data_IF_024932551102
#
_entry.id   IF_024932551102
#
_cell.length_a   1.000
_cell.length_b   1.000
_cell.length_c   1.000
_cell.angle_alpha   90.00
_cell.angle_beta   90.00
_cell.angle_gamma   90.00
#
_symmetry.space_group_name_H-M   'P 1'
#
loop_
_entity.id
_entity.type
_entity.pdbx_description
1 polymer ?
#
# COMPACT_ATOMS: atom_id res chain seq x y z
N UNK A 1 20.26 -5.94 9.80
CA UNK A 1 19.73 -4.88 10.00
C UNK A 1 18.59 -3.90 10.21
N UNK A 2 17.44 -4.70 11.42
CA UNK A 2 16.29 -3.66 10.90
C UNK A 2 16.33 -2.46 11.17
N UNK A 3 17.42 -1.90 11.33
CA UNK A 3 18.13 -0.04 12.07
C UNK A 3 18.00 0.67 10.76
N UNK A 4 18.95 -0.25 9.66
CA UNK A 4 18.63 0.74 8.24
C UNK A 4 17.94 1.18 7.20
N UNK A 5 16.68 -0.34 7.22
CA UNK A 5 15.30 -0.05 6.33
C UNK A 5 14.60 1.30 6.55
N UNK A 6 14.98 1.80 8.42
CA UNK A 6 14.07 2.66 8.52
C UNK A 6 14.81 3.85 7.95
N UNK A 7 15.95 4.23 8.62
CA UNK A 7 16.88 4.81 7.96
C UNK A 7 16.60 5.76 6.55
N UNK A 8 16.91 4.66 5.52
CA UNK A 8 16.56 4.57 4.31
C UNK A 8 15.10 5.74 3.55
N UNK A 9 14.14 4.37 3.92
CA UNK A 9 12.89 4.70 3.59
C UNK A 9 12.54 6.53 4.43
N UNK A 10 13.18 6.94 5.80
CA UNK A 10 12.44 7.96 5.97
C UNK A 10 13.27 8.75 5.33
N UNK A 11 14.36 9.03 4.55
CA UNK A 11 15.20 10.12 3.90
C UNK A 11 14.23 10.03 2.46
N UNK A 12 14.18 8.86 1.67
CA UNK A 12 13.42 9.23 0.59
C UNK A 12 11.69 10.10 0.46
N UNK A 13 11.60 9.48 1.86
CA UNK A 13 10.27 10.49 1.71
C UNK A 13 10.25 11.92 2.90
N UNK A 14 11.52 12.24 2.59
CA UNK A 14 11.41 13.79 3.11
C UNK A 14 11.93 14.05 4.75
N UNK A 15 12.11 12.95 5.60
CA UNK A 15 12.73 13.37 6.58
C UNK A 15 14.03 14.45 6.70
N UNK A 16 13.85 15.41 6.94
CA UNK A 16 14.28 16.70 7.16
C UNK A 16 15.81 16.06 7.74
N UNK A 17 17.15 16.89 7.51
CA UNK A 17 18.09 16.67 8.71
C UNK A 17 18.40 17.25 10.23
N UNK A 18 17.53 18.11 10.38
CA UNK A 18 17.20 19.15 11.45
C UNK A 18 18.37 20.22 11.55
N UNK A 19 18.82 20.65 10.58
CA UNK A 19 20.05 21.99 10.84
C UNK A 19 19.28 22.77 10.66
N UNK A 20 18.06 23.23 10.78
CA UNK A 20 18.08 24.47 10.64
C UNK A 20 16.39 24.93 11.06
N UNK A 21 15.97 25.91 11.58
CA UNK A 21 14.83 25.51 12.65
C UNK A 21 13.63 26.35 11.33
N UNK A 22 14.09 26.13 10.50
CA UNK A 22 12.57 26.22 9.18
C UNK A 22 12.23 25.41 8.76
N UNK A 23 10.66 24.98 8.58
CA UNK A 23 10.56 24.00 7.81
C UNK A 23 10.98 23.89 6.18
N UNK A 24 11.52 24.45 5.91
CA UNK A 24 11.90 24.66 4.50
C UNK A 24 12.78 23.64 4.22
N UNK A 25 13.44 22.68 5.31
CA UNK A 25 13.83 21.58 4.64
C UNK A 25 12.92 20.04 4.14
N UNK A 26 11.58 20.46 4.53
CA UNK A 26 10.29 19.78 4.54
C UNK A 26 10.01 19.70 2.70
N UNK A 27 9.71 18.86 2.18
CA UNK A 27 9.50 18.68 0.54
C UNK A 27 8.00 17.95 0.57
N UNK A 28 7.06 18.26 0.72
CA UNK A 28 5.81 17.83 0.87
C UNK A 28 5.40 17.41 -0.87
N UNK A 29 6.22 17.21 -1.63
CA UNK A 29 5.59 16.99 -3.22
C UNK A 29 6.13 15.45 -3.72
N UNK A 30 5.37 14.77 -4.13
CA UNK A 30 5.93 13.48 -4.58
C UNK A 30 6.85 13.55 -5.59
N UNK A 31 7.65 12.67 -5.46
CA UNK A 31 9.46 12.23 -6.26
C UNK A 31 9.17 11.43 -6.81
N UNK A 32 9.88 11.40 -8.23
CA UNK A 32 10.34 9.69 -8.73
C UNK A 32 10.99 8.55 -8.08
N UNK A 33 11.67 9.38 -6.90
CA UNK A 33 12.37 8.07 -6.00
C UNK A 33 11.62 7.48 -5.00
N UNK A 34 10.21 8.09 -4.57
CA UNK A 34 9.35 7.22 -4.04
C UNK A 34 8.44 7.08 -4.71
N UNK A 35 8.09 6.97 -5.96
CA UNK A 35 7.22 6.26 -6.69
C UNK A 35 7.90 4.72 -6.97
N UNK A 36 9.30 4.59 -7.41
CA UNK A 36 10.49 3.68 -7.61
C UNK A 36 10.29 2.55 -6.18
N UNK A 37 10.60 3.65 -4.99
CA UNK A 37 10.59 2.83 -3.64
C UNK A 37 9.65 2.16 -3.50
N UNK A 38 8.26 2.59 -3.65
CA UNK A 38 6.93 2.02 -3.83
C UNK A 38 6.85 1.01 -4.17
N UNK A 39 7.43 0.50 -5.79
CA UNK A 39 7.26 -0.56 -6.43
C UNK A 39 8.55 -1.43 -6.20
N UNK A 40 9.49 -1.37 -5.86
CA UNK A 40 10.77 -2.34 -5.82
C UNK A 40 11.47 -2.28 -4.58
N UNK A 41 11.45 -1.24 -3.66
CA UNK A 41 11.82 -1.60 -2.19
C UNK A 41 11.20 -2.60 -1.02
N UNK A 42 12.05 -4.06 -1.08
CA UNK A 42 11.49 -5.06 -0.04
C UNK A 42 10.70 -4.45 1.29
N UNK A 43 11.13 -3.36 1.99
CA UNK A 43 10.06 -3.32 3.13
C UNK A 43 8.47 -2.85 2.59
N UNK A 44 8.08 -2.40 1.49
CA UNK A 44 6.77 -2.45 1.30
C UNK A 44 6.13 -3.66 1.17
N UNK A 45 6.58 -4.56 0.28
CA UNK A 45 6.15 -6.02 0.37
C UNK A 45 6.08 -6.87 2.12
N UNK A 46 7.42 -6.31 2.74
CA UNK A 46 7.46 -6.86 4.08
C UNK A 46 5.83 -6.60 4.97
N UNK A 47 5.87 -5.22 4.90
CA UNK A 47 4.87 -4.64 5.22
C UNK A 47 3.55 -5.05 5.43
N UNK A 48 3.52 -5.38 3.91
CA UNK A 48 2.04 -5.73 3.38
C UNK A 48 1.77 -6.82 3.87
N UNK A 49 3.00 -8.26 4.27
CA UNK A 49 2.80 -9.44 4.25
C UNK A 49 2.83 -9.58 5.64
N UNK A 50 2.90 -8.54 6.92
CA UNK A 50 2.74 -8.23 8.56
C UNK A 50 1.81 -7.52 8.77
N UNK A 51 1.09 -7.03 7.58
CA UNK A 51 -0.72 -6.60 7.93
C UNK A 51 -2.05 -7.00 8.49
N UNK A 52 -1.66 -6.74 9.68
CA UNK A 52 -2.43 -7.96 10.88
C UNK A 52 -3.83 -7.62 10.27
N UNK A 53 -4.30 -7.08 9.22
CA UNK A 53 -6.04 -6.88 8.46
C UNK A 53 -6.02 -8.16 7.63
N UNK A 54 -4.74 -8.46 6.99
CA UNK A 54 -4.81 -9.48 6.20
C UNK A 54 -4.48 -10.64 6.85
N UNK A 55 -3.67 -10.82 7.75
CA UNK A 55 -3.62 -12.05 8.69
C UNK A 55 -5.54 -12.20 8.82
N UNK A 56 -5.83 -10.93 9.89
CA UNK A 56 -7.40 -10.94 10.03
C UNK A 56 -7.95 -11.97 8.99
N UNK A 57 -7.96 -11.24 7.88
CA UNK A 57 -9.37 -12.05 6.78
C UNK A 57 -8.64 -13.43 6.26
N UNK A 58 -7.15 -13.68 6.71
CA UNK A 58 -6.92 -15.47 6.51
C UNK A 58 -7.15 -16.21 7.50
N UNK A 59 -7.48 -15.72 8.83
CA UNK A 59 -8.15 -16.12 9.89
C UNK A 59 -9.58 -16.60 10.13
N UNK A 60 -10.44 -15.70 9.45
CA UNK A 60 -11.69 -15.55 9.39
C UNK A 60 -12.53 -16.59 8.15
N UNK A 61 -11.83 -17.51 7.89
CA UNK A 61 -12.31 -18.85 7.04
C UNK A 61 -13.39 -18.50 6.20
N UNK A 62 -13.10 -17.49 5.10
CA UNK A 62 -13.84 -17.32 4.37
C UNK A 62 -15.33 -16.45 4.55
N UNK A 63 -15.49 -16.14 5.90
CA UNK A 63 -17.08 -15.31 6.54
C UNK A 63 -16.92 -13.96 5.72
N UNK A 64 -15.88 -13.73 5.13
CA UNK A 64 -16.22 -12.35 3.93
C UNK A 64 -16.34 -12.58 2.83
N UNK A 65 -17.46 -11.56 2.23
CA UNK A 65 -17.19 -11.73 0.99
C UNK A 65 -16.64 -10.29 0.58
N UNK A 66 -15.96 -11.24 -0.99
CA UNK A 66 -14.38 -10.93 -1.61
C UNK A 66 -15.68 -9.21 -2.08
N UNK A 67 -16.30 -9.09 -2.09
CA UNK A 67 -16.88 -7.46 -2.78
C UNK A 67 -16.72 -6.50 -1.65
N UNK A 68 -16.76 -6.84 -0.57
CA UNK A 68 -16.84 -6.29 0.35
C UNK A 68 -15.48 -5.95 1.15
N UNK A 69 -14.49 -6.80 0.82
CA UNK A 69 -12.72 -7.16 1.12
C UNK A 69 -12.00 -5.66 0.16
N UNK A 70 -12.74 -6.15 -1.00
CA UNK A 70 -12.40 -5.02 -2.15
C UNK A 70 -12.65 -3.87 -2.17
N UNK A 71 -13.85 -3.39 -1.33
CA UNK A 71 -14.56 -1.54 -0.63
C UNK A 71 -13.78 -1.35 0.28
N UNK A 72 -13.06 -2.53 1.31
CA UNK A 72 -12.32 -2.47 2.40
C UNK A 72 -10.76 -1.70 1.90
N UNK A 73 -10.76 -3.05 1.11
CA UNK A 73 -9.14 -2.59 0.30
C UNK A 73 -9.12 -1.08 -0.09
N UNK A 74 -9.97 -0.45 -1.18
CA UNK A 74 -9.88 0.86 -1.62
C UNK A 74 -10.12 1.74 -1.00
N UNK A 75 -11.07 1.76 0.83
CA UNK A 75 -11.04 2.71 1.54
C UNK A 75 -9.87 2.89 2.47
N UNK A 76 -9.04 1.69 2.57
CA UNK A 76 -7.70 1.64 3.34
C UNK A 76 -6.69 2.37 2.32
N UNK A 77 -7.17 2.40 1.07
CA UNK A 77 -5.54 2.74 0.33
C UNK A 77 -5.91 4.20 -0.07
N UNK A 78 -6.84 4.31 -1.08
CA UNK A 78 -7.21 5.62 -1.91
C UNK A 78 -8.65 6.12 -1.48
N UNK A 79 -8.85 6.07 -0.24
CA UNK A 79 -10.24 6.60 0.88
C UNK A 79 -11.30 6.81 -0.44
N UNK A 80 -11.59 5.88 -1.49
CA UNK A 80 -13.04 5.93 -1.35
C UNK A 80 -13.58 4.75 -2.26
N UNK A 81 -14.87 4.76 -2.79
CA UNK A 81 -15.20 3.49 -2.70
C UNK A 81 -14.66 2.95 -4.42
N UNK A 82 -14.77 1.63 -4.50
CA UNK A 82 -14.58 1.13 -6.38
C UNK A 82 -15.89 1.39 -7.44
N UNK A 83 -15.25 1.72 -8.16
CA UNK A 83 -16.24 1.89 -9.32
C UNK A 83 -16.79 0.23 -9.90
N UNK A 84 -18.19 -0.08 -10.16
CA UNK A 84 -18.60 -1.16 -10.72
C UNK A 84 -17.34 -2.14 -11.63
N UNK A 85 -16.85 -1.50 -12.58
CA UNK A 85 -15.51 -2.28 -13.20
C UNK A 85 -14.34 -2.17 -12.40
N UNK A 86 -13.75 -1.51 -11.39
CA UNK A 86 -12.51 -1.93 -10.56
C UNK A 86 -12.84 -3.14 -9.65
N UNK A 87 -14.39 -2.93 -9.19
CA UNK A 87 -14.53 -4.31 -8.52
C UNK A 87 -14.71 -5.50 -9.31
N UNK A 88 -14.96 -5.50 -10.53
CA UNK A 88 -15.15 -6.83 -11.69
C UNK A 88 -13.43 -7.07 -11.62
N UNK A 89 -12.60 -6.25 -12.14
CA UNK A 89 -11.15 -6.66 -12.31
C UNK A 89 -10.90 -6.70 -11.45
N UNK A 90 -10.73 -6.59 -9.86
CA UNK A 90 -10.74 -7.16 -8.51
C UNK A 90 -10.95 -8.13 -8.09
N UNK A 91 -12.09 -9.05 -8.66
CA UNK A 91 -12.09 -10.20 -8.58
C UNK A 91 -12.05 -10.97 -9.18
N UNK A 92 -11.68 -10.89 -10.66
CA UNK A 92 -10.91 -11.71 -11.65
C UNK A 92 -9.50 -12.11 -11.07
N UNK A 93 -8.92 -10.40 -10.34
CA UNK A 93 -7.57 -10.87 -10.32
C UNK A 93 -7.37 -11.74 -8.63
N UNK A 94 -8.54 -11.36 -7.98
CA UNK A 94 -8.40 -12.36 -6.76
C UNK A 94 -8.90 -13.58 -7.31
N UNK A 95 -9.54 -14.25 -7.98
CA UNK A 95 -10.07 -15.75 -7.89
C UNK A 95 -8.75 -16.34 -8.83
N UNK A 96 -7.79 -15.51 -9.63
CA UNK A 96 -6.38 -15.90 -9.99
C UNK A 96 -5.34 -16.23 -8.75
N UNK A 97 -5.33 -15.84 -7.66
CA UNK A 97 -4.61 -16.08 -6.63
C UNK A 97 -4.90 -17.40 -5.87
N UNK A 98 -3.34 -17.87 -5.52
CA UNK A 98 -3.62 -19.04 -4.71
C UNK A 98 -4.56 -19.31 -3.02
N UNK A 99 -4.20 -18.15 -2.76
CA UNK A 99 -4.95 -17.68 -1.18
C UNK A 99 -5.66 -16.66 -1.77
N UNK A 100 -6.78 -15.60 -0.84
CA UNK A 100 -7.05 -14.62 -0.21
C UNK A 100 -6.37 -13.52 -0.07
N UNK A 101 -5.47 -13.98 0.94
CA UNK A 101 -4.53 -13.15 1.59
C UNK A 101 -3.30 -12.76 0.32
N UNK A 102 -2.72 -13.86 -0.01
CA UNK A 102 -1.96 -13.26 -1.56
C UNK A 102 -2.52 -12.37 -2.52
N UNK A 103 -3.48 -12.40 -3.28
CA UNK A 103 -4.74 -11.64 -3.57
C UNK A 103 -5.27 -10.41 -3.11
N UNK A 104 -5.12 -10.31 -1.79
CA UNK A 104 -5.45 -9.11 -1.03
C UNK A 104 -4.16 -8.14 -1.09
N UNK A 105 -2.86 -9.02 -1.03
CA UNK A 105 -1.37 -8.42 -0.65
C UNK A 105 -1.07 -7.91 -1.85
N UNK A 106 -1.34 -8.90 -3.10
CA UNK A 106 -1.09 -8.15 -4.70
C UNK A 106 -1.85 -6.83 -5.12
N UNK A 107 -3.37 -7.46 -4.35
CA UNK A 107 -4.14 -6.13 -4.85
C UNK A 107 -3.87 -4.89 -4.41
N UNK A 108 -3.41 -4.63 -2.92
CA UNK A 108 -3.25 -3.81 -1.99
C UNK A 108 -1.79 -2.80 -2.60
N UNK A 109 -0.91 -3.95 -2.98
CA UNK A 109 0.22 -3.37 -3.43
C UNK A 109 0.41 -2.47 -5.07
N UNK A 110 -0.89 -3.37 -5.41
CA UNK A 110 -0.99 -2.44 -7.04
C UNK A 110 -1.73 -1.09 -6.60
N UNK A 111 -3.03 -1.34 -5.86
CA UNK A 111 -3.36 0.18 -5.48
C UNK A 111 -2.62 1.53 -4.93
N UNK A 112 -1.25 1.02 -3.99
CA UNK A 112 -0.14 1.71 -3.52
C UNK A 112 0.61 2.42 -4.77
N UNK A 113 0.32 1.42 -5.58
CA UNK A 113 1.28 1.92 -6.68
C UNK A 113 0.78 2.75 -8.36
N UNK A 114 -0.76 2.85 -7.98
CA UNK A 114 -1.66 3.80 -8.64
C UNK A 114 -1.04 5.24 -8.51
N UNK A 115 -1.49 5.70 -10.30
CA UNK A 115 -1.29 7.40 -9.84
C UNK A 115 -2.31 8.17 -9.15
N UNK A 116 -3.19 7.70 -8.80
CA UNK A 116 -3.60 8.21 -7.68
C UNK A 116 -3.76 7.94 -6.23
N UNK A 117 -2.65 7.20 -5.74
CA UNK A 117 -2.33 6.73 -4.57
C UNK A 117 -0.93 7.43 -4.12
N UNK A 118 -0.16 7.43 -5.59
CA UNK A 118 1.25 8.38 -5.30
C UNK A 118 0.58 9.90 -5.40
N UNK A 119 0.02 10.46 -5.87
CA UNK A 119 -0.02 11.79 -6.46
C UNK A 119 -0.89 12.70 -5.88
N UNK A 120 -2.00 11.89 -4.86
CA UNK A 120 -3.05 12.18 -4.10
C UNK A 120 -2.80 12.21 -2.91
N UNK A 121 -2.37 11.19 -2.45
CA UNK A 121 -2.61 10.68 -0.63
C UNK A 121 -0.98 10.55 -0.50
#
# INVERSE_FOLDING_TARGET
SMRMAGTHAMKVFGKPARAINCDCERVNKPTLLQSIFLQNDPLVRMRLESSGWITEVGDSNNKYNVSELIKEAWLRSVNRLPSQAEISRAKEHLASATSTEDGLTDLLWALMNTKEFILNH
#
